data_IF_584550677198
#
_entry.id   IF_584550677198
#
_cell.length_a   1.000
_cell.length_b   1.000
_cell.length_c   1.000
_cell.angle_alpha   90.00
_cell.angle_beta   90.00
_cell.angle_gamma   90.00
#
_symmetry.space_group_name_H-M   'P 1'
#
loop_
_entity.id
_entity.type
_entity.pdbx_description
1 polymer ?
#
# COMPACT_ATOMS: atom_id res chain seq x y z
N UNK A 1 -34.59 34.45 25.12
CA UNK A 1 -33.64 34.47 24.19
C UNK A 1 -32.27 33.89 24.37
N UNK A 2 -32.10 32.55 25.12
CA UNK A 2 -30.83 32.33 25.02
C UNK A 2 -30.43 31.04 25.01
N UNK A 3 -31.55 30.04 25.17
CA UNK A 3 -31.42 28.60 24.77
C UNK A 3 -31.33 28.42 23.38
N UNK A 4 -31.78 29.09 22.66
CA UNK A 4 -31.48 28.93 20.49
C UNK A 4 -30.47 28.79 20.46
N UNK A 5 -29.21 29.45 20.95
CA UNK A 5 -27.74 29.75 20.80
C UNK A 5 -26.93 28.49 20.76
N UNK A 6 -27.52 27.54 22.03
CA UNK A 6 -26.42 26.83 22.47
C UNK A 6 -27.08 25.36 21.73
N UNK A 7 -27.86 25.49 21.03
CA UNK A 7 -28.27 24.05 20.25
C UNK A 7 -27.98 24.28 18.79
N UNK A 8 -27.43 25.38 18.67
CA UNK A 8 -26.71 25.42 17.43
C UNK A 8 -25.06 24.97 17.01
N UNK A 9 -24.61 25.03 18.38
CA UNK A 9 -23.41 25.08 18.43
C UNK A 9 -22.64 23.31 18.28
N UNK A 10 -23.62 22.81 18.17
CA UNK A 10 -24.00 20.84 18.20
C UNK A 10 -23.57 20.22 16.94
N UNK A 11 -23.71 21.27 15.72
CA UNK A 11 -23.50 20.67 14.34
C UNK A 11 -22.44 21.02 13.82
N UNK A 12 -21.64 19.86 13.25
CA UNK A 12 -20.72 19.65 12.77
C UNK A 12 -19.29 19.39 13.49
N UNK A 13 -19.18 18.20 14.10
CA UNK A 13 -17.56 17.46 14.50
C UNK A 13 -17.81 16.58 13.49
N UNK A 14 -18.43 16.85 12.43
CA UNK A 14 -17.78 15.73 11.13
C UNK A 14 -16.54 15.37 11.23
N UNK A 15 -15.97 14.40 12.34
CA UNK A 15 -14.54 14.09 12.59
C UNK A 15 -14.22 12.76 11.17
N UNK A 16 -13.77 13.73 10.22
CA UNK A 16 -13.29 12.90 9.04
C UNK A 16 -12.21 12.20 9.68
N UNK A 17 -12.10 10.35 9.95
CA UNK A 17 -10.78 9.70 10.09
C UNK A 17 -10.18 9.69 9.02
N UNK A 18 -8.78 10.40 9.43
CA UNK A 18 -7.70 10.19 8.43
C UNK A 18 -7.26 8.35 8.67
N UNK A 19 -7.23 7.94 7.84
CA UNK A 19 -6.45 6.26 7.23
C UNK A 19 -4.56 7.04 7.65
N UNK A 20 -4.71 6.20 8.92
CA UNK A 20 -2.70 6.07 9.18
C UNK A 20 -2.10 5.66 8.14
N UNK A 21 -1.28 6.38 7.27
CA UNK A 21 0.11 5.61 6.15
C UNK A 21 1.06 5.22 6.75
N UNK A 22 1.46 3.80 7.16
CA UNK A 22 2.82 3.85 7.99
C UNK A 22 3.95 4.55 7.31
N UNK A 23 4.83 4.94 7.99
CA UNK A 23 6.21 5.55 7.49
C UNK A 23 6.88 4.57 6.57
N UNK A 24 7.29 4.62 5.50
CA UNK A 24 7.80 4.03 4.49
C UNK A 24 9.44 4.36 4.52
N UNK A 25 9.62 2.84 5.09
CA UNK A 25 11.18 2.69 4.75
C UNK A 25 12.15 2.00 3.28
N UNK A 26 10.98 2.03 2.34
CA UNK A 26 11.71 0.82 0.75
C UNK A 26 11.39 2.16 -0.06
N UNK A 27 11.48 3.60 0.04
CA UNK A 27 11.12 4.67 -0.23
C UNK A 27 11.63 4.42 -2.15
N UNK A 28 12.76 3.66 -2.55
CA UNK A 28 12.98 3.73 -3.65
C UNK A 28 12.23 2.81 -4.81
N UNK A 29 11.38 1.77 -3.85
CA UNK A 29 11.18 0.15 -4.83
C UNK A 29 9.52 0.32 -4.69
N UNK A 30 8.60 1.35 -3.25
CA UNK A 30 7.70 1.18 -3.02
C UNK A 30 7.10 2.54 -2.93
N UNK A 31 5.79 2.41 -3.04
CA UNK A 31 5.03 3.87 -2.79
C UNK A 31 3.74 3.57 -2.00
N UNK A 32 2.89 4.22 -1.22
CA UNK A 32 1.45 4.08 -0.95
C UNK A 32 1.00 5.76 -1.99
N UNK A 33 -0.06 5.11 -2.58
CA UNK A 33 -0.96 5.70 -3.14
C UNK A 33 -2.43 6.15 -3.38
N UNK A 34 -3.07 6.77 -3.30
CA UNK A 34 -4.80 6.84 -2.70
C UNK A 34 -4.93 7.20 -4.26
N UNK A 35 -6.37 6.25 -5.04
CA UNK A 35 -7.01 6.17 -6.06
C UNK A 35 -8.65 5.80 -5.70
N UNK A 36 -9.21 6.38 -6.56
CA UNK A 36 -10.86 6.85 -6.75
C UNK A 36 -10.88 7.77 -5.41
N UNK A 37 -10.37 9.37 -6.22
CA UNK A 37 -11.09 10.79 -5.27
C UNK A 37 -10.68 10.22 -3.82
N UNK A 38 -9.87 9.46 -2.95
CA UNK A 38 -9.18 9.00 -1.78
C UNK A 38 -10.27 8.36 -1.01
N UNK A 39 -11.03 7.58 -1.86
CA UNK A 39 -12.15 6.48 -1.05
C UNK A 39 -10.68 5.01 -1.59
N UNK A 40 -9.41 4.65 -2.23
CA UNK A 40 -9.05 3.43 -2.15
C UNK A 40 -7.33 3.40 -1.86
N UNK A 41 -6.72 2.60 -1.60
CA UNK A 41 -5.52 3.02 -1.41
C UNK A 41 -5.08 1.31 -1.98
N UNK A 42 -3.83 2.22 -2.79
CA UNK A 42 -2.69 0.99 -3.31
C UNK A 42 -1.26 1.02 -2.88
N UNK A 43 -0.62 0.16 -3.03
CA UNK A 43 0.96 -0.14 -2.91
C UNK A 43 1.50 -0.18 -4.14
N UNK A 44 2.50 0.49 -4.87
CA UNK A 44 2.94 0.80 -5.74
C UNK A 44 4.20 0.51 -5.38
N UNK A 45 4.77 -0.89 -6.73
CA UNK A 45 5.83 -1.59 -6.70
C UNK A 45 6.82 -1.12 -7.56
N UNK A 46 8.15 -1.10 -7.70
CA UNK A 46 9.12 0.01 -8.94
C UNK A 46 10.13 -1.17 -8.61
N UNK A 47 10.77 -1.88 -9.67
CA UNK A 47 11.92 -2.25 -9.88
C UNK A 47 12.96 -1.71 -9.78
N UNK A 48 14.22 -2.62 -9.09
CA UNK A 48 15.68 -0.95 -9.59
C UNK A 48 16.05 -1.27 -11.20
N UNK A 49 16.29 -0.23 -11.46
CA UNK A 49 16.81 0.10 -12.69
C UNK A 49 18.04 -1.19 -13.02
N UNK A 50 17.83 -1.52 -14.16
CA UNK A 50 18.47 -2.29 -15.20
C UNK A 50 17.81 -2.91 -16.38
N UNK A 51 18.60 -3.83 -16.99
CA UNK A 51 18.53 -4.57 -18.25
C UNK A 51 17.17 -5.84 -17.91
N UNK A 52 16.65 -6.17 -16.71
CA UNK A 52 15.74 -7.31 -16.30
C UNK A 52 14.53 -7.56 -17.26
N UNK A 53 14.09 -7.72 -17.84
CA UNK A 53 13.00 -8.55 -18.63
C UNK A 53 12.11 -9.77 -17.70
N UNK A 54 12.42 -10.29 -16.89
CA UNK A 54 11.89 -11.12 -16.13
C UNK A 54 11.84 -10.85 -14.31
N UNK A 55 10.57 -10.47 -13.42
CA UNK A 55 10.66 -10.42 -12.29
C UNK A 55 9.59 -11.31 -11.31
N UNK A 56 10.05 -11.74 -10.38
CA UNK A 56 9.53 -12.23 -9.29
C UNK A 56 9.13 -11.65 -8.04
N UNK A 57 8.10 -10.97 -7.75
CA UNK A 57 7.73 -10.38 -6.45
C UNK A 57 7.20 -10.68 -5.27
N UNK A 58 7.83 -10.60 -4.15
CA UNK A 58 7.16 -11.17 -2.75
C UNK A 58 7.59 -10.50 -2.28
N UNK A 59 6.57 -9.05 -2.01
CA UNK A 59 6.23 -8.29 -0.56
C UNK A 59 5.65 -8.87 0.71
N UNK A 60 5.82 -8.80 1.68
CA UNK A 60 5.06 -9.07 2.78
C UNK A 60 5.08 -7.71 3.43
N UNK A 61 3.40 -7.66 3.93
CA UNK A 61 2.89 -6.92 4.74
C UNK A 61 2.62 -7.28 6.34
N UNK A 62 2.98 -6.73 6.88
CA UNK A 62 2.69 -6.54 8.44
C UNK A 62 1.06 -5.94 8.77
N UNK A 63 0.47 -6.26 9.36
CA UNK A 63 -0.97 -5.58 9.85
C UNK A 63 -1.45 -5.74 11.52
N UNK A 64 -1.57 -4.22 11.58
CA UNK A 64 -2.20 -4.51 13.30
C UNK A 64 -3.03 -5.60 13.43
N UNK A 65 -2.77 -5.88 14.66
CA UNK A 65 -3.98 -7.16 15.47
C UNK A 65 -4.42 -8.08 14.17
N UNK A 66 -5.56 -8.31 14.09
CA UNK A 66 -6.65 -9.42 13.74
C UNK A 66 -7.63 -8.79 13.17
N UNK A 67 -6.91 -8.44 11.65
CA UNK A 67 -7.89 -7.33 11.27
C UNK A 67 -8.44 -7.92 9.84
N UNK A 68 -10.02 -7.38 9.55
CA UNK A 68 -10.10 -8.12 8.21
C UNK A 68 -9.70 -7.74 7.07
N UNK A 69 -8.47 -6.89 6.85
CA UNK A 69 -7.84 -6.23 5.76
C UNK A 69 -7.55 -7.14 4.97
N UNK A 70 -8.05 -7.53 3.67
CA UNK A 70 -7.30 -7.69 2.30
C UNK A 70 -6.39 -7.25 1.88
N UNK A 71 -5.55 -7.56 0.81
CA UNK A 71 -4.83 -7.05 -0.03
C UNK A 71 -5.07 -8.03 -1.28
N UNK A 72 -5.59 -7.50 -2.69
CA UNK A 72 -5.46 -7.79 -3.85
C UNK A 72 -4.78 -8.65 -3.84
N UNK A 73 -4.67 -9.73 -5.45
CA UNK A 73 -3.29 -10.11 -5.95
C UNK A 73 -2.68 -9.20 -6.42
N UNK A 74 -1.63 -9.12 -6.32
CA UNK A 74 -0.42 -8.20 -7.38
C UNK A 74 -0.70 -8.14 -8.83
N UNK A 75 -0.96 -7.13 -9.62
CA UNK A 75 -0.68 -6.67 -11.00
C UNK A 75 -0.19 -6.22 -11.43
N UNK A 76 0.15 -6.30 -12.74
CA UNK A 76 1.11 -5.48 -13.50
C UNK A 76 0.90 -3.97 -13.64
N UNK A 77 1.80 -2.95 -13.13
CA UNK A 77 1.33 -1.85 -13.06
C UNK A 77 1.57 -0.96 -14.69
N UNK A 78 0.36 -0.41 -15.16
CA UNK A 78 1.31 0.63 -16.32
C UNK A 78 0.48 1.47 -16.28
N UNK A 79 1.56 2.45 -16.22
CA UNK A 79 1.58 3.92 -15.66
C UNK A 79 1.66 4.62 -17.59
N UNK A 80 1.20 4.75 -18.38
CA UNK A 80 0.83 5.37 -19.35
C UNK A 80 1.50 6.65 -19.74
N UNK A 81 2.01 6.96 -18.85
CA UNK A 81 2.53 9.15 -18.48
C UNK A 81 3.48 8.65 -18.30
N UNK A 82 4.40 7.24 -17.76
CA UNK A 82 6.16 7.07 -17.62
C UNK A 82 6.83 6.26 -18.60
N UNK A 83 7.96 7.23 -18.86
CA UNK A 83 8.89 6.71 -19.92
C UNK A 83 9.75 5.62 -19.26
N UNK A 84 8.82 4.99 -17.73
CA UNK A 84 9.58 4.17 -16.45
C UNK A 84 9.15 2.97 -17.25
N UNK A 85 10.34 2.18 -17.99
CA UNK A 85 10.29 0.56 -18.40
C UNK A 85 10.13 0.03 -17.36
N UNK A 86 10.64 0.10 -16.35
CA UNK A 86 10.64 -0.99 -15.06
C UNK A 86 9.95 -1.19 -14.94
N UNK A 87 9.86 -3.24 -13.77
CA UNK A 87 8.66 -3.75 -14.24
C UNK A 87 8.21 -3.55 -12.47
N UNK A 88 7.01 -2.54 -13.45
CA UNK A 88 5.84 -2.19 -12.01
C UNK A 88 5.11 -3.03 -11.55
N UNK A 89 4.75 -3.22 -10.56
CA UNK A 89 3.30 -3.95 -9.77
C UNK A 89 2.90 -3.30 -8.93
N UNK A 90 1.47 -3.29 -8.63
CA UNK A 90 0.35 -2.95 -7.70
C UNK A 90 -0.38 -4.01 -7.09
N UNK A 91 -0.67 -3.30 -5.74
CA UNK A 91 -1.78 -4.32 -4.76
C UNK A 91 -2.40 -3.08 -4.29
N UNK A 92 -3.85 -3.75 -3.93
CA UNK A 92 -4.75 -2.82 -3.78
C UNK A 92 -4.96 -3.38 -2.00
N UNK A 93 -4.93 -2.02 -1.41
CA UNK A 93 -5.87 -2.58 0.19
C UNK A 93 -7.11 -2.33 0.23
N UNK A 94 -7.82 -3.54 0.67
CA UNK A 94 -9.19 -3.57 0.64
C UNK A 94 -9.71 -3.35 2.37
N UNK A 95 -10.76 -2.76 2.57
CA UNK A 95 -11.39 -2.95 3.96
C UNK A 95 -10.51 -2.25 4.88
N UNK A 96 -9.80 -1.24 4.83
CA UNK A 96 -9.31 -0.07 5.29
C UNK A 96 -9.90 1.04 5.70
N UNK A 97 -9.83 0.80 7.46
CA UNK A 97 -10.59 1.25 8.09
C UNK A 97 -9.68 3.05 8.87
N UNK A 98 -8.67 2.68 9.57
CA UNK A 98 -7.50 3.02 10.34
C UNK A 98 -6.19 3.49 10.20
N UNK A 99 -5.83 2.34 9.56
CA UNK A 99 -4.34 1.88 9.51
C UNK A 99 -4.29 1.28 8.33
N UNK A 100 -2.74 1.58 7.19
CA UNK A 100 -2.76 0.74 6.09
C UNK A 100 -1.50 -0.35 6.59
N UNK A 101 -1.82 -1.72 5.51
CA UNK A 101 -0.90 -2.65 6.10
C UNK A 101 0.68 -2.28 5.87
N UNK A 102 1.69 -2.25 6.92
CA UNK A 102 2.73 -1.75 6.38
C UNK A 102 3.86 -2.58 5.89
N UNK A 103 4.36 -2.89 4.91
CA UNK A 103 5.44 -3.48 3.75
C UNK A 103 6.85 -3.11 4.87
N UNK A 104 6.64 -5.08 5.62
CA UNK A 104 7.83 -5.35 5.90
C UNK A 104 8.99 -6.24 5.40
N UNK A 105 8.67 -6.33 4.24
CA UNK A 105 9.91 -7.37 3.64
C UNK A 105 9.71 -6.71 2.02
N UNK A 106 10.30 -7.38 1.10
CA UNK A 106 10.59 -6.62 -0.38
C UNK A 106 11.21 -7.40 -0.95
N UNK A 107 11.07 -8.60 -1.25
CA UNK A 107 12.14 -9.45 -2.47
C UNK A 107 11.65 -9.30 -4.16
N UNK A 108 12.70 -9.71 -4.64
CA UNK A 108 12.72 -9.42 -6.13
C UNK A 108 13.61 -10.70 -6.54
N UNK A 109 13.23 -11.12 -7.32
CA UNK A 109 14.00 -12.34 -7.75
C UNK A 109 14.72 -13.09 -6.86
N UNK A 110 13.87 -13.36 -5.28
CA UNK A 110 15.03 -13.95 -4.65
C UNK A 110 15.87 -12.94 -3.59
N UNK A 111 16.09 -11.68 -3.88
CA UNK A 111 16.94 -10.95 -3.46
C UNK A 111 16.40 -9.96 -2.43
N UNK A 112 16.74 -9.87 -1.36
CA UNK A 112 15.87 -8.69 -0.62
C UNK A 112 16.35 -7.47 -1.02
N UNK A 113 15.52 -6.21 -1.50
CA UNK A 113 15.15 -5.32 -1.38
C UNK A 113 14.60 -4.26 0.00
N UNK A 114 14.03 -4.67 0.71
CA UNK A 114 14.08 -3.66 1.97
C UNK A 114 13.41 -4.98 3.09
N UNK A 115 13.88 -4.88 4.37
CA UNK A 115 13.06 -5.32 5.38
C UNK A 115 13.55 -4.72 6.49
N UNK A 116 12.13 -4.46 7.19
CA UNK A 116 12.14 -3.72 8.40
C UNK A 116 11.47 -4.04 9.36
N UNK A 117 11.35 -3.71 10.48
CA UNK A 117 10.05 -4.31 11.88
C UNK A 117 8.75 -3.94 11.40
N UNK A 118 8.11 -4.75 11.67
CA UNK A 118 6.79 -4.26 12.04
C UNK A 118 5.78 -3.76 12.70
N UNK A 119 4.54 -3.85 12.70
CA UNK A 119 3.77 -3.03 13.77
C UNK A 119 3.87 -3.59 15.56
N UNK A 120 4.93 -4.67 15.42
CA UNK A 120 4.75 -5.59 16.93
C UNK A 120 3.63 -6.42 17.40
N UNK A 121 3.41 -7.15 18.33
CA UNK A 121 2.17 -7.99 18.64
C UNK A 121 1.26 -7.17 19.03
N UNK A 122 0.09 -7.24 18.94
CA UNK A 122 -0.51 -8.91 18.15
C UNK A 122 -0.58 -7.76 16.11
N UNK A 123 -0.37 -9.16 15.23
CA UNK A 123 0.09 -8.44 14.04
C UNK A 123 0.01 -9.95 13.16
N UNK A 124 -0.94 -9.29 12.71
CA UNK A 124 -0.47 -10.79 10.78
C UNK A 124 -0.08 -10.25 9.77
N UNK A 125 0.94 -11.57 9.60
CA UNK A 125 1.54 -11.03 8.06
C UNK A 125 1.01 -11.70 7.02
N UNK A 126 1.28 -11.10 6.04
CA UNK A 126 0.64 -11.45 4.51
C UNK A 126 1.58 -11.01 3.53
N UNK A 127 1.79 -12.29 2.88
CA UNK A 127 3.02 -12.49 2.18
C UNK A 127 2.04 -12.63 0.64
N UNK A 128 2.15 -11.35 -0.77
CA UNK A 128 2.12 -11.76 -2.04
C UNK A 128 3.25 -12.11 -3.07
N UNK A 129 2.61 -13.31 -4.07
CA UNK A 129 3.46 -13.48 -5.03
C UNK A 129 2.78 -12.89 -6.46
N UNK A 130 4.30 -12.18 -7.11
CA UNK A 130 3.65 -12.50 -8.90
C UNK A 130 5.00 -12.44 -9.21
N UNK A 131 4.87 -13.21 -10.87
CA UNK A 131 5.42 -12.90 -11.68
C UNK A 131 5.42 -12.53 -12.86
N UNK A 132 6.00 -11.71 -13.78
CA UNK A 132 5.99 -10.89 -14.49
C UNK A 132 7.39 -11.24 -15.70
N UNK A 133 6.79 -11.01 -17.13
CA UNK A 133 7.94 -10.91 -17.60
C UNK A 133 7.49 -10.23 -19.16
N UNK A 134 8.84 -9.07 -19.37
CA UNK A 134 8.57 -7.89 -20.47
C UNK A 134 9.18 -8.22 -21.47
N UNK A 135 9.47 -9.24 -21.60
CA UNK A 135 10.10 -9.82 -23.32
C UNK A 135 9.23 -9.87 -23.83
N UNK A 136 7.96 -10.73 -23.50
CA UNK A 136 6.41 -10.82 -24.50
C UNK A 136 5.63 -9.64 -24.46
N UNK A 137 5.86 -7.86 -24.23
CA UNK A 137 5.40 -6.51 -24.59
C UNK A 137 5.57 -6.53 -26.01
#
# INVERSE_FOLDING_TARGET
>A
MLIIWLTLSWIFLSSAQMVNVPYNSCVNYFKYETVEDGSAYMGIFTAPSGPNSFYKWSPTFDIHGHSGIFLSPLMRYTNNNSNDQRGQVFVYFVNIKSELPKLTHLSLNGHTLCNVTGYGRPSTKITVQYQMDLSES
#
